data_IF_783423505349
#
_entry.id   IF_783423505349
#
_cell.length_a   1.000
_cell.length_b   1.000
_cell.length_c   1.000
_cell.angle_alpha   90.00
_cell.angle_beta   90.00
_cell.angle_gamma   90.00
#
_symmetry.space_group_name_H-M   'P 1'
#
loop_
_entity.id
_entity.type
_entity.pdbx_description
1 polymer ?
#
# COMPACT_ATOMS: atom_id res chain seq x y z
N UNK A 1 6.12 -7.19 16.27
CA UNK A 1 4.67 -8.25 15.91
C UNK A 1 4.60 -7.75 14.26
N UNK A 2 4.94 -8.68 13.59
CA UNK A 2 4.71 -8.71 12.07
C UNK A 2 3.30 -8.20 11.65
N UNK A 3 3.30 -7.64 10.96
CA UNK A 3 2.45 -6.38 10.42
C UNK A 3 1.91 -6.79 8.44
N UNK A 4 0.99 -7.08 7.84
CA UNK A 4 0.82 -7.07 6.52
C UNK A 4 -0.35 -6.74 5.79
N UNK A 5 -0.74 -5.99 5.35
CA UNK A 5 -1.51 -4.93 4.32
C UNK A 5 -1.84 -5.17 2.90
N UNK A 6 -3.61 -5.24 3.31
CA UNK A 6 -3.63 -5.26 1.50
C UNK A 6 -4.51 -3.83 1.06
N UNK A 7 -4.65 -3.36 0.06
CA UNK A 7 -5.10 -2.29 -0.46
C UNK A 7 -6.42 -2.45 -1.31
N UNK A 8 -7.67 -1.29 -1.17
CA UNK A 8 -8.41 -1.18 -1.72
C UNK A 8 -7.99 -0.34 -2.57
N UNK A 9 -8.10 -0.26 -4.39
CA UNK A 9 -7.35 0.73 -5.60
C UNK A 9 -8.49 1.10 -6.10
N UNK A 10 -8.56 2.29 -6.54
CA UNK A 10 -9.87 2.58 -7.45
C UNK A 10 -9.79 4.01 -7.58
N UNK A 11 -10.20 4.53 -9.03
CA UNK A 11 -10.42 6.23 -8.95
C UNK A 11 -10.76 6.93 -8.34
N UNK A 12 -10.44 8.20 -8.22
CA UNK A 12 -10.73 9.62 -7.18
C UNK A 12 -12.74 9.56 -7.90
N UNK A 13 -13.10 9.25 -6.21
CA UNK A 13 -14.47 9.67 -6.13
C UNK A 13 -15.48 8.34 -6.30
N UNK A 14 -14.60 7.24 -7.13
CA UNK A 14 -15.47 6.24 -7.43
C UNK A 14 -16.33 5.31 -5.95
N UNK A 15 -17.38 4.94 -6.33
CA UNK A 15 -18.35 4.03 -5.91
C UNK A 15 -17.33 2.93 -4.78
N UNK A 16 -17.54 2.76 -3.82
CA UNK A 16 -16.89 1.61 -2.50
C UNK A 16 -17.04 -0.24 -3.79
N UNK A 17 -18.53 -0.02 -4.30
CA UNK A 17 -18.32 -1.34 -5.01
C UNK A 17 -17.74 -1.63 -6.34
N UNK A 18 -16.89 -0.90 -6.80
CA UNK A 18 -15.99 -0.66 -8.01
C UNK A 18 -14.33 -0.55 -7.22
N UNK A 19 -14.25 -0.57 -6.15
CA UNK A 19 -12.93 -0.68 -5.25
C UNK A 19 -12.19 -2.07 -6.01
N UNK A 20 -11.16 -2.38 -6.40
CA UNK A 20 -10.50 -3.82 -5.92
C UNK A 20 -9.62 -3.83 -5.25
N UNK A 21 -9.88 -4.69 -4.45
CA UNK A 21 -9.06 -5.60 -3.92
C UNK A 21 -8.12 -6.36 -3.93
N UNK A 22 -6.63 -5.70 -3.57
CA UNK A 22 -5.13 -5.90 -3.82
C UNK A 22 -4.97 -7.00 -2.60
N UNK A 23 -5.41 -8.08 -2.22
CA UNK A 23 -5.05 -8.89 -0.90
C UNK A 23 -3.87 -9.75 -1.01
N UNK A 24 -2.66 -8.72 -1.57
CA UNK A 24 -1.22 -9.08 -1.38
C UNK A 24 -0.42 -9.12 -0.21
N UNK A 25 -1.13 -9.09 0.87
CA UNK A 25 -0.97 -9.40 2.36
C UNK A 25 0.71 -9.14 2.19
N UNK A 26 0.89 -8.00 1.99
CA UNK A 26 2.88 -7.19 2.18
C UNK A 26 3.01 -6.72 3.20
N UNK A 27 4.02 -7.97 3.67
CA UNK A 27 4.91 -7.55 5.04
C UNK A 27 5.67 -5.84 4.93
N UNK A 28 4.95 -5.03 6.19
CA UNK A 28 5.80 -3.49 5.79
C UNK A 28 5.71 -3.20 7.56
N UNK A 29 6.61 -2.08 8.04
CA UNK A 29 6.52 -1.81 9.31
C UNK A 29 5.07 -0.73 9.56
N UNK A 30 4.82 -0.29 8.56
CA UNK A 30 3.68 0.76 8.74
C UNK A 30 3.17 1.03 7.34
N UNK A 31 1.54 1.66 7.22
CA UNK A 31 0.96 2.33 6.51
C UNK A 31 2.06 2.69 5.41
N UNK A 32 2.71 3.92 5.54
CA UNK A 32 3.44 4.30 5.17
C UNK A 32 4.50 3.83 4.00
N UNK A 33 5.02 3.13 4.86
CA UNK A 33 5.81 2.22 3.99
C UNK A 33 5.30 0.88 2.98
N UNK A 34 3.96 0.72 3.76
CA UNK A 34 3.41 -0.24 2.64
C UNK A 34 3.11 0.35 1.06
N UNK A 35 2.16 1.54 1.48
CA UNK A 35 1.83 2.16 0.35
C UNK A 35 3.39 2.58 -0.94
N UNK A 36 3.74 2.70 0.15
CA UNK A 36 5.49 3.42 -1.04
C UNK A 36 5.86 1.83 -1.73
N UNK A 37 5.89 0.44 -1.04
CA UNK A 37 6.51 -0.35 -1.21
C UNK A 37 5.01 -1.37 -2.51
N UNK A 38 4.07 -1.25 -2.03
CA UNK A 38 3.41 -1.49 -2.97
C UNK A 38 2.89 -0.36 -4.34
N UNK A 39 3.42 0.43 -4.37
CA UNK A 39 3.61 1.87 -5.76
C UNK A 39 4.24 1.57 -6.56
N UNK A 40 5.52 1.33 -5.52
CA UNK A 40 6.78 0.85 -6.02
C UNK A 40 7.01 -0.59 -7.21
N UNK A 41 6.03 -2.35 -6.30
CA UNK A 41 5.60 -2.74 -6.86
C UNK A 41 5.01 -3.08 -8.27
N UNK A 42 3.88 -1.99 -8.60
CA UNK A 42 2.83 -1.60 -9.74
C UNK A 42 3.89 -1.22 -10.50
N UNK A 43 4.47 0.00 -10.33
CA UNK A 43 5.60 0.71 -11.58
C UNK A 43 7.08 -0.24 -12.05
N UNK A 44 7.33 -1.20 -11.10
CA UNK A 44 8.08 -2.05 -11.83
C UNK A 44 7.49 -3.47 -12.88
N UNK A 45 5.94 -3.61 -12.14
CA UNK A 45 5.61 -4.45 -13.29
C UNK A 45 4.81 -3.54 -13.99
N UNK A 46 4.98 -2.31 -14.19
CA UNK A 46 4.66 -1.89 -15.86
C UNK A 46 5.45 -1.55 -16.38
N UNK A 47 6.98 -1.42 -16.03
CA UNK A 47 7.75 -1.31 -16.54
C UNK A 47 8.32 -2.41 -17.06
N UNK A 48 8.66 -3.32 -16.51
CA UNK A 48 9.20 -4.65 -17.29
C UNK A 48 7.94 -5.34 -18.14
N UNK A 49 6.91 -5.10 -18.48
CA UNK A 49 6.42 -5.11 -19.75
C UNK A 49 6.43 -4.10 -20.90
N UNK A 50 6.70 -3.43 -20.95
CA UNK A 50 7.18 -2.47 -21.81
C UNK A 50 8.28 -2.40 -22.24
N UNK A 51 8.91 -3.78 -22.86
CA UNK A 51 10.32 -3.89 -23.34
C UNK A 51 11.18 -2.24 -23.99
N UNK A 52 10.28 -1.43 -24.78
CA UNK A 52 10.88 -0.26 -25.36
C UNK A 52 11.26 0.89 -24.60
N UNK A 53 10.62 0.76 -23.17
CA UNK A 53 10.71 1.86 -21.98
C UNK A 53 12.51 1.89 -22.06
N UNK A 54 13.48 2.44 -21.66
CA UNK A 54 14.70 2.69 -21.45
C UNK A 54 14.59 2.19 -19.88
N UNK A 55 15.46 1.37 -19.31
CA UNK A 55 15.19 0.68 -17.96
C UNK A 55 15.79 2.03 -17.21
N UNK A 56 15.02 2.76 -16.98
CA UNK A 56 15.29 3.96 -15.66
C UNK A 56 14.95 3.41 -14.53
N UNK A 57 16.03 2.82 -13.99
CA UNK A 57 15.89 2.54 -12.20
C UNK A 57 15.61 3.68 -11.23
N UNK A 58 14.72 4.62 -11.77
CA UNK A 58 14.42 5.82 -11.05
C UNK A 58 13.04 5.59 -10.59
N UNK A 59 13.27 4.71 -9.18
CA UNK A 59 11.58 4.48 -8.49
C UNK A 59 11.30 6.43 -7.77
N UNK A 60 10.82 6.65 -7.90
CA UNK A 60 10.37 7.75 -7.43
C UNK A 60 9.27 7.89 -6.19
N UNK A 61 9.18 7.76 -5.35
CA UNK A 61 8.42 8.10 -3.97
C UNK A 61 7.00 8.43 -4.24
N UNK A 62 5.92 7.80 -3.93
CA UNK A 62 4.53 8.34 -4.22
C UNK A 62 4.14 9.81 -3.65
N UNK A 63 4.16 10.36 -4.47
CA UNK A 63 3.48 12.07 -4.36
C UNK A 63 2.27 11.66 -3.56
N UNK A 64 1.62 12.78 -2.71
CA UNK A 64 -0.04 12.44 -1.61
C UNK A 64 -1.08 12.75 -3.23
N UNK A 65 -0.59 13.23 -4.17
CA UNK A 65 -1.73 13.15 -5.26
C UNK A 65 -1.45 11.85 -6.12
N UNK A 66 -0.68 11.34 -6.50
CA UNK A 66 -0.59 9.64 -6.41
C UNK A 66 -1.64 8.83 -5.68
N UNK A 67 -1.15 9.13 -4.44
CA UNK A 67 -2.04 8.42 -3.35
C UNK A 67 -3.21 8.61 -2.94
N UNK A 68 -3.76 9.56 -3.40
CA UNK A 68 -5.28 10.31 -3.10
C UNK A 68 -5.58 10.01 -4.76
N UNK A 69 -5.18 9.50 -5.66
CA UNK A 69 -5.83 8.83 -6.90
C UNK A 69 -6.07 7.54 -7.14
N UNK A 70 -5.23 6.59 -6.29
CA UNK A 70 -5.01 5.45 -6.32
C UNK A 70 -5.59 4.80 -5.26
N UNK A 71 -5.19 4.92 -4.15
CA UNK A 71 -5.46 4.08 -3.10
C UNK A 71 -7.15 4.77 -2.21
N UNK A 72 -7.75 3.68 -1.80
CA UNK A 72 -9.21 4.12 -1.62
C UNK A 72 -9.46 3.65 0.44
N UNK A 73 -8.57 2.48 0.82
CA UNK A 73 -8.32 2.01 1.65
C UNK A 73 -7.21 0.99 2.02
N UNK A 74 -6.74 0.69 3.36
CA UNK A 74 -5.93 0.19 3.88
C UNK A 74 -6.30 -0.64 4.85
N UNK A 75 -5.84 -2.13 4.28
CA UNK A 75 -5.69 -3.20 5.69
C UNK A 75 -5.31 -3.28 6.20
N UNK A 76 -4.61 -3.63 7.90
CA UNK A 76 -3.90 -3.48 8.58
C UNK A 76 -4.34 -4.93 8.98
N UNK A 77 -2.99 -6.30 8.78
CA UNK A 77 -3.08 -7.98 9.33
C UNK A 77 -2.04 -7.98 10.15
N UNK A 78 -2.18 -9.14 11.26
CA UNK A 78 -1.36 -10.07 12.27
C UNK A 78 -1.37 -11.55 11.18
N UNK A 79 -0.23 -12.04 11.59
CA UNK A 79 -0.08 -13.64 10.78
C UNK A 79 -0.67 -13.94 12.13
N UNK A 80 -1.15 -15.38 11.88
CA UNK A 80 -1.53 -16.26 13.34
C UNK A 80 -0.84 -17.41 12.72
N UNK A 81 -0.08 -18.13 12.86
CA UNK A 81 0.57 -19.32 12.45
C UNK A 81 -0.19 -20.57 13.46
N UNK A 82 -0.91 -20.88 13.11
CA UNK A 82 -2.19 -22.36 13.51
C UNK A 82 -1.44 -23.45 13.14
N UNK A 83 -0.60 -24.17 13.78
CA UNK A 83 -0.25 -25.53 13.67
C UNK A 83 -0.85 -26.67 14.01
N UNK A 84 -1.65 -27.77 12.99
CA UNK A 84 -2.47 -28.50 13.11
C UNK A 84 -1.93 -29.88 12.00
N UNK A 85 -1.76 -31.29 12.59
CA UNK A 85 -1.93 -32.36 11.71
C UNK A 85 -0.54 -31.98 10.57
N UNK A 86 0.98 -31.59 11.71
CA UNK A 86 1.92 -31.44 11.20
C UNK A 86 2.31 -30.27 10.53
N UNK A 87 1.23 -29.36 10.20
CA UNK A 87 1.61 -28.55 8.95
C UNK A 87 0.69 -26.93 10.05
N UNK A 88 1.93 -25.87 9.16
CA UNK A 88 1.21 -24.75 9.95
C UNK A 88 0.32 -24.08 9.00
N UNK A 89 -1.14 -23.66 9.15
CA UNK A 89 -1.89 -23.55 8.26
C UNK A 89 -1.69 -21.49 8.63
N UNK A 90 -1.47 -20.78 7.68
CA UNK A 90 -1.09 -18.90 7.41
C UNK A 90 -2.46 -18.57 7.89
N UNK A 91 -2.99 -18.37 8.81
CA UNK A 91 -4.02 -17.37 8.78
C UNK A 91 -3.88 -15.71 8.98
N UNK A 92 -4.56 -14.93 8.43
CA UNK A 92 -4.59 -13.14 8.97
C UNK A 92 -5.47 -12.94 9.46
N UNK A 93 -5.51 -12.65 10.09
CA UNK A 93 -6.16 -11.89 11.37
C UNK A 93 -6.31 -10.11 11.38
N UNK A 94 -7.37 -9.44 10.48
CA UNK A 94 -7.73 -8.27 10.60
C UNK A 94 -7.26 -7.40 11.36
N UNK A 95 -6.29 -6.18 12.10
CA UNK A 95 -6.49 -5.62 12.73
C UNK A 95 -7.21 -4.38 12.76
N UNK A 96 -6.73 -3.54 11.53
CA UNK A 96 -7.22 -1.81 11.48
C UNK A 96 -7.86 -1.84 9.76
N UNK A 97 -8.63 -0.59 9.69
CA UNK A 97 -8.81 -0.23 8.34
C UNK A 97 -8.14 1.32 8.32
N UNK A 98 -7.80 1.55 7.75
CA UNK A 98 -7.15 2.98 7.24
C UNK A 98 -7.52 3.87 6.04
N UNK A 99 -8.62 4.90 6.62
CA UNK A 99 -10.03 5.17 5.15
C UNK A 99 -8.19 6.26 4.67
N UNK A 100 -9.09 6.52 2.92
CA UNK A 100 -8.20 7.39 2.68
C UNK A 100 -8.35 8.58 3.04
N UNK A 101 -8.88 9.53 3.90
CA UNK A 101 -8.28 10.42 4.70
C UNK A 101 -7.14 10.15 5.89
N UNK A 102 -7.08 8.88 6.54
CA UNK A 102 -6.06 8.57 7.10
C UNK A 102 -4.82 8.14 6.21
N UNK A 103 -4.57 7.62 5.43
CA UNK A 103 -3.63 7.36 4.82
C UNK A 103 -2.76 8.52 4.02
N UNK A 104 -3.53 9.85 3.76
CA UNK A 104 -2.81 11.20 3.27
C UNK A 104 -2.21 12.11 4.10
N UNK A 105 -3.09 11.45 5.55
CA UNK A 105 -1.76 12.14 6.58
C UNK A 105 -0.26 12.36 6.61
N UNK A 106 0.23 10.58 6.26
CA UNK A 106 1.50 10.72 6.20
C UNK A 106 2.09 11.01 5.14
N UNK A 107 1.28 11.73 4.28
CA UNK A 107 2.64 12.35 3.31
C UNK A 107 2.10 13.72 3.25
N UNK A 108 1.64 14.17 4.19
CA UNK A 108 1.50 15.91 4.16
C UNK A 108 2.49 16.56 5.27
N UNK A 109 3.45 15.76 5.35
CA UNK A 109 4.01 16.41 6.38
C UNK A 109 5.28 17.65 5.72
N UNK A 110 5.71 17.43 4.59
CA UNK A 110 7.11 18.31 4.36
C UNK A 110 6.72 19.79 3.91
N UNK A 111 5.67 20.33 3.91
CA UNK A 111 5.24 22.04 4.13
C UNK A 111 5.54 22.80 5.01
N UNK A 112 5.34 22.18 6.01
CA UNK A 112 5.28 22.39 7.43
C UNK A 112 6.46 22.35 8.05
N UNK A 113 7.81 21.96 7.31
CA UNK A 113 9.23 22.48 7.86
C UNK A 113 10.02 23.23 6.78
N UNK A 114 9.19 23.97 5.54
CA UNK A 114 9.82 24.57 4.87
C UNK A 114 9.40 25.76 4.87
N UNK A 115 8.50 26.05 5.83
CA UNK A 115 7.91 27.90 6.15
C UNK A 115 8.57 28.11 7.23
N UNK A 116 9.72 27.23 8.37
CA UNK A 116 9.85 28.42 9.34
C UNK A 116 11.49 28.33 9.31
N UNK A 117 12.31 28.36 8.29
CA UNK A 117 13.55 28.63 8.79
C UNK A 117 14.21 29.53 7.94
#
# INVERSE_FOLDING_TARGET
MEKFYSFYIGSNGSPKSTWILDDCKLRAYDVKEALIMHSFHKEYLMNSRERWLPNKNIYTSPDPWYIKHTYRRVLEYEKKDNPKYGRTLVQFKELKKYSQHEILTYFKEIKTLLRGS
#
